data_IF_862525894901
#
_entry.id   IF_862525894901
#
_cell.length_a   1.000
_cell.length_b   1.000
_cell.length_c   1.000
_cell.angle_alpha   90.00
_cell.angle_beta   90.00
_cell.angle_gamma   90.00
#
_symmetry.space_group_name_H-M   'P 1'
#
loop_
_entity.id
_entity.type
_entity.pdbx_description
1 polymer ?
#
# COMPACT_ATOMS: atom_id res chain seq x y z
N UNK A 1 10.63 -15.16 13.79
CA UNK A 1 10.24 -14.97 14.71
C UNK A 1 10.08 -13.82 15.27
N UNK A 2 9.17 -13.21 15.84
CA UNK A 2 8.47 -12.38 16.61
C UNK A 2 9.39 -11.00 17.26
N UNK A 3 10.53 -11.70 17.89
CA UNK A 3 11.94 -11.02 18.31
C UNK A 3 13.13 -10.40 17.27
N UNK A 4 12.61 -11.01 16.03
CA UNK A 4 13.62 -10.47 14.50
C UNK A 4 12.89 -9.04 14.52
N UNK A 5 13.45 -7.90 13.38
CA UNK A 5 12.60 -7.10 12.61
C UNK A 5 11.65 -7.76 11.72
N UNK A 6 10.64 -6.67 11.43
CA UNK A 6 9.80 -7.52 10.97
C UNK A 6 9.62 -6.00 9.89
N UNK A 7 9.31 -6.46 8.50
CA UNK A 7 9.35 -5.37 7.63
C UNK A 7 8.06 -4.26 7.75
N UNK A 8 7.01 -4.40 8.36
CA UNK A 8 6.17 -3.88 8.89
C UNK A 8 6.15 -2.96 10.05
N UNK A 9 7.07 -3.44 11.38
CA UNK A 9 7.31 -2.44 12.42
C UNK A 9 8.35 -1.53 11.81
N UNK A 10 9.00 -2.18 11.08
CA UNK A 10 10.44 -1.31 10.46
C UNK A 10 9.75 -0.17 9.42
N UNK A 11 9.05 0.00 8.50
CA UNK A 11 8.06 0.59 7.96
C UNK A 11 7.64 1.72 9.13
N UNK A 12 7.13 1.41 9.34
CA UNK A 12 5.88 2.16 10.68
C UNK A 12 7.11 2.46 11.66
N UNK A 13 8.10 2.25 11.89
CA UNK A 13 8.96 3.09 12.53
C UNK A 13 10.14 4.20 11.59
N UNK A 14 10.52 3.66 10.35
CA UNK A 14 10.73 4.81 9.34
C UNK A 14 9.93 5.78 9.00
N UNK A 15 8.79 5.66 8.84
CA UNK A 15 7.39 6.42 8.77
C UNK A 15 7.61 7.61 9.89
N UNK A 16 7.59 6.91 11.24
CA UNK A 16 7.19 7.71 12.37
C UNK A 16 8.83 8.40 12.02
N UNK A 17 9.72 8.31 11.70
CA UNK A 17 10.91 9.05 12.25
C UNK A 17 11.15 9.62 11.43
N UNK A 18 10.98 9.94 9.61
CA UNK A 18 11.07 10.40 8.95
C UNK A 18 9.99 11.81 9.21
N UNK A 19 8.90 11.44 9.06
CA UNK A 19 7.77 12.66 9.37
C UNK A 19 8.17 13.78 11.09
N UNK A 20 8.27 13.09 11.99
CA UNK A 20 8.37 13.63 12.90
C UNK A 20 9.91 14.35 13.49
N UNK A 21 10.98 13.70 13.11
CA UNK A 21 12.15 13.33 13.45
C UNK A 21 13.33 14.69 12.63
N UNK A 22 12.99 13.83 11.01
CA UNK A 22 13.62 14.15 9.98
C UNK A 22 15.04 14.36 10.10
N UNK A 23 15.75 14.58 9.26
CA UNK A 23 17.42 14.89 9.17
C UNK A 23 18.02 13.16 8.97
N UNK A 24 19.61 13.53 8.85
CA UNK A 24 19.91 12.26 8.62
C UNK A 24 20.18 11.83 9.62
N UNK A 25 19.52 10.62 10.47
CA UNK A 25 19.49 9.94 11.67
C UNK A 25 20.26 8.57 11.11
N UNK A 26 21.41 7.85 11.89
CA UNK A 26 21.71 6.53 11.53
C UNK A 26 20.70 5.21 11.74
N UNK A 27 19.30 5.42 12.12
CA UNK A 27 18.15 4.69 12.59
C UNK A 27 17.34 4.88 11.38
N UNK A 28 17.31 5.87 10.40
CA UNK A 28 16.55 5.79 9.47
C UNK A 28 17.47 5.61 8.22
N UNK A 29 18.59 5.50 8.06
CA UNK A 29 19.92 4.68 6.71
C UNK A 29 19.26 3.38 7.47
N UNK A 30 19.57 2.70 8.54
CA UNK A 30 19.32 1.48 8.88
C UNK A 30 18.38 0.52 8.38
N UNK A 31 17.06 1.59 9.30
CA UNK A 31 15.66 0.70 8.30
C UNK A 31 15.27 0.73 7.05
N UNK A 32 15.87 1.98 6.38
CA UNK A 32 15.69 2.18 4.96
C UNK A 32 16.46 0.70 4.38
N UNK A 33 17.68 0.93 4.58
CA UNK A 33 18.36 -0.39 4.15
C UNK A 33 17.92 -1.68 4.32
N UNK A 34 17.19 -2.03 5.92
CA UNK A 34 16.53 -3.45 6.01
C UNK A 34 15.46 -3.76 5.27
N UNK A 35 14.90 -2.50 5.19
CA UNK A 35 13.32 -2.72 4.20
C UNK A 35 13.89 -3.27 2.35
N UNK A 36 14.92 -2.55 2.10
CA UNK A 36 15.27 -2.36 0.80
C UNK A 36 15.72 -3.66 0.48
N UNK A 37 16.85 -4.97 1.55
CA UNK A 37 17.15 -5.67 1.17
C UNK A 37 15.29 -7.16 1.65
N UNK A 38 14.90 -7.05 2.33
CA UNK A 38 13.73 -7.62 2.54
C UNK A 38 12.46 -7.27 1.50
N UNK A 39 12.69 -6.56 0.43
CA UNK A 39 11.82 -6.98 -0.55
C UNK A 39 12.08 -8.38 -1.43
N UNK A 40 11.18 -9.41 -1.29
CA UNK A 40 11.22 -10.42 -2.48
C UNK A 40 9.98 -10.53 -3.21
N UNK A 41 10.74 -9.96 -4.79
CA UNK A 41 9.74 -10.29 -5.77
C UNK A 41 9.09 -8.93 -5.80
N UNK A 42 9.71 -7.89 -5.02
CA UNK A 42 8.90 -6.36 -4.99
C UNK A 42 8.20 -5.88 -3.91
N UNK A 43 7.77 -7.01 -3.11
CA UNK A 43 6.95 -7.40 -1.95
C UNK A 43 7.91 -7.36 -0.56
N UNK A 44 6.54 -6.99 0.08
CA UNK A 44 7.30 -7.45 1.74
C UNK A 44 6.21 -8.22 2.11
N UNK A 45 6.79 -8.71 2.83
CA UNK A 45 5.92 -10.18 3.90
C UNK A 45 5.69 -9.71 5.39
N UNK A 46 4.76 -9.90 5.61
CA UNK A 46 4.20 -9.24 6.89
C UNK A 46 4.51 -10.70 8.14
N UNK A 47 4.89 -10.75 9.28
CA UNK A 47 4.62 -11.32 10.33
C UNK A 47 3.07 -11.04 10.91
N UNK A 48 2.67 -10.14 10.89
CA UNK A 48 1.11 -9.90 12.11
C UNK A 48 -0.15 -9.81 11.03
N UNK A 49 0.44 -9.41 9.33
CA UNK A 49 -1.01 -9.46 8.47
C UNK A 49 -0.78 -10.59 7.78
N UNK A 50 -2.79 -10.96 7.45
CA UNK A 50 -2.56 -11.82 6.14
C UNK A 50 -2.40 -11.25 4.89
N UNK A 51 -1.33 -12.10 4.00
CA UNK A 51 -0.74 -11.28 2.76
C UNK A 51 0.36 -10.16 2.92
N UNK A 52 0.45 -10.25 1.42
CA UNK A 52 1.60 -8.85 1.04
C UNK A 52 1.03 -7.11 1.34
N UNK A 53 0.12 -6.74 1.12
CA UNK A 53 -0.37 -5.64 0.92
C UNK A 53 -0.19 -4.92 1.74
N UNK A 54 0.03 -4.93 2.88
CA UNK A 54 0.07 -4.11 4.16
C UNK A 54 1.20 -3.60 4.32
N UNK A 55 2.09 -4.89 4.21
CA UNK A 55 3.73 -4.54 4.75
C UNK A 55 4.26 -3.65 3.35
N UNK A 56 3.43 -4.12 1.98
CA UNK A 56 4.06 -3.62 1.11
C UNK A 56 3.73 -2.12 0.92
N UNK A 57 2.20 -1.80 1.30
CA UNK A 57 2.32 -0.14 1.37
C UNK A 57 2.92 0.45 2.45
N UNK A 58 3.52 -0.40 3.54
CA UNK A 58 3.59 0.58 4.39
C UNK A 58 5.28 0.61 4.48
N UNK A 59 6.12 -0.27 3.44
CA UNK A 59 7.53 -0.26 3.02
C UNK A 59 7.48 1.29 2.14
N UNK A 60 6.75 0.86 0.74
CA UNK A 60 6.54 1.38 0.05
C UNK A 60 6.61 3.30 0.37
N UNK A 61 5.21 3.53 1.36
CA UNK A 61 4.97 4.72 2.03
C UNK A 61 6.41 5.35 2.71
N UNK A 62 6.65 4.69 3.66
CA UNK A 62 7.98 4.91 4.64
C UNK A 62 9.20 4.95 3.82
N UNK A 63 9.80 4.02 2.58
CA UNK A 63 10.70 4.30 1.56
C UNK A 63 10.64 5.57 0.72
N UNK A 64 9.63 5.67 0.59
CA UNK A 64 9.15 7.20 -0.06
C UNK A 64 9.06 8.47 0.55
N UNK A 65 8.92 8.31 1.93
CA UNK A 65 9.14 9.59 2.83
C UNK A 65 10.36 10.26 2.69
N UNK A 66 11.18 9.19 2.26
CA UNK A 66 12.80 9.39 2.49
C UNK A 66 13.49 9.96 1.18
N UNK A 67 12.61 9.65 0.19
CA UNK A 67 12.75 9.89 -1.39
C UNK A 67 12.53 9.01 -1.78
N UNK A 68 12.26 8.88 -3.04
CA UNK A 68 11.54 7.96 -4.23
C UNK A 68 12.76 6.65 -4.62
N UNK A 69 11.82 5.51 -4.29
CA UNK A 69 12.32 4.04 -4.58
C UNK A 69 13.39 4.38 -5.95
N UNK A 70 14.30 3.39 -5.92
CA UNK A 70 14.49 3.59 -7.30
C UNK A 70 13.62 2.82 -8.54
N UNK A 71 13.92 3.33 -9.60
CA UNK A 71 13.06 2.91 -10.73
C UNK A 71 12.63 1.89 -11.10
N UNK A 72 13.54 0.79 -11.26
CA UNK A 72 13.42 -0.88 -11.51
C UNK A 72 12.48 -1.23 -9.61
N UNK A 73 13.06 -0.96 -8.72
CA UNK A 73 12.62 -1.76 -7.56
C UNK A 73 10.97 -0.96 -7.97
N UNK A 74 10.50 0.35 -7.79
CA UNK A 74 9.11 0.57 -8.14
C UNK A 74 8.52 0.10 -9.06
N UNK A 75 9.22 -0.70 -10.59
CA UNK A 75 8.58 -1.44 -11.51
C UNK A 75 8.43 -2.74 -11.21
N UNK A 76 8.97 -3.19 -10.27
CA UNK A 76 9.10 -4.42 -9.64
C UNK A 76 7.89 -5.18 -8.59
N UNK A 77 7.87 -3.89 -7.78
CA UNK A 77 6.64 -3.90 -6.87
C UNK A 77 5.34 -3.48 -7.63
N UNK A 78 5.20 -2.07 -8.52
CA UNK A 78 4.09 -2.20 -9.47
C UNK A 78 3.82 -3.46 -10.05
N UNK A 79 4.68 -4.28 -10.79
CA UNK A 79 4.24 -5.57 -11.61
C UNK A 79 3.82 -6.32 -10.86
N UNK A 80 4.48 -6.64 -9.41
CA UNK A 80 3.61 -7.60 -8.50
C UNK A 80 2.47 -7.01 -7.86
N UNK A 81 2.54 -5.84 -7.53
CA UNK A 81 0.77 -5.32 -6.81
C UNK A 81 -0.15 -6.01 -7.98
N UNK A 82 0.06 -5.36 -9.13
CA UNK A 82 -0.90 -5.93 -10.44
C UNK A 82 -1.36 -7.11 -11.01
N UNK A 83 0.22 -8.14 -10.55
CA UNK A 83 0.22 -9.41 -10.59
C UNK A 83 -0.82 -10.29 -9.92
N UNK A 84 -1.41 -9.90 -8.47
CA UNK A 84 -1.79 -10.30 -7.27
C UNK A 84 -3.59 -9.67 -7.59
N UNK A 85 -3.78 -9.12 -8.61
CA UNK A 85 -4.94 -8.42 -8.64
C UNK A 85 -6.04 -9.60 -9.08
N UNK A 86 -7.41 -9.33 -8.61
CA UNK A 86 -8.48 -10.40 -8.65
C UNK A 86 -9.01 -9.98 -10.39
N UNK A 87 -10.13 -10.84 -10.69
CA UNK A 87 -10.77 -10.59 -11.69
C UNK A 87 -11.64 -9.52 -12.00
N UNK A 88 -12.52 -9.42 -10.91
CA UNK A 88 -13.49 -8.05 -10.43
C UNK A 88 -12.26 -7.04 -9.88
N UNK A 89 -11.34 -7.00 -10.63
CA UNK A 89 -10.87 -5.77 -10.03
C UNK A 89 -9.66 -5.31 -8.82
N UNK A 90 -9.98 -6.14 -8.13
CA UNK A 90 -9.60 -5.52 -6.72
C UNK A 90 -8.58 -6.67 -5.69
N UNK A 91 -8.29 -6.69 -4.90
CA UNK A 91 -7.40 -8.02 -4.49
C UNK A 91 -8.04 -8.83 -3.25
N UNK A 92 -7.79 -10.04 -2.84
CA UNK A 92 -7.97 -10.99 -1.86
C UNK A 92 -7.26 -11.15 -0.82
N UNK A 93 -7.71 -11.25 -0.04
CA UNK A 93 -6.71 -11.43 1.47
C UNK A 93 -6.82 -12.91 1.54
N UNK A 94 -7.12 -13.98 2.74
CA UNK A 94 -6.81 -14.84 2.90
C UNK A 94 -7.01 -15.96 1.66
N UNK A 95 -7.94 -15.66 1.46
CA UNK A 95 -8.89 -16.41 0.25
C UNK A 95 -8.93 -16.08 -1.10
N UNK A 96 -8.39 -16.60 -2.12
CA UNK A 96 -8.50 -16.02 -3.63
C UNK A 96 -9.54 -15.85 -4.16
N UNK A 97 -9.94 -15.27 -4.97
CA UNK A 97 -11.23 -15.04 -5.88
C UNK A 97 -12.21 -14.50 -5.07
N UNK A 98 -11.72 -13.61 -4.54
CA UNK A 98 -12.84 -12.62 -3.92
C UNK A 98 -12.35 -11.42 -3.53
N UNK A 99 -12.23 -10.29 -3.66
CA UNK A 99 -11.50 -8.91 -3.76
C UNK A 99 -12.43 -8.18 -2.34
N UNK A 100 -11.40 -7.77 -1.44
CA UNK A 100 -11.60 -7.54 0.02
C UNK A 100 -11.44 -5.87 0.35
N UNK A 101 -12.25 -4.89 0.74
CA UNK A 101 -11.85 -3.55 0.67
C UNK A 101 -10.24 -3.19 1.18
N UNK A 102 -9.56 -3.95 2.21
CA UNK A 102 -8.73 -3.37 3.26
C UNK A 102 -7.53 -4.07 1.97
N UNK A 103 -7.32 -5.20 1.81
CA UNK A 103 -6.10 -5.50 0.73
C UNK A 103 -6.44 -4.20 -0.64
N UNK A 104 -7.08 -4.20 -0.96
CA UNK A 104 -7.82 -3.14 -2.23
C UNK A 104 -7.56 -1.77 -2.22
N UNK A 105 -7.91 -1.53 -1.25
CA UNK A 105 -7.26 0.07 -0.14
C UNK A 105 -5.97 0.00 -0.19
N UNK A 106 -5.34 -1.19 0.08
CA UNK A 106 -3.73 -1.17 0.39
C UNK A 106 -3.21 -1.25 -1.00
N UNK A 107 -3.30 -2.07 -1.74
CA UNK A 107 -2.49 -1.88 -3.02
C UNK A 107 -3.05 -0.78 -3.88
N UNK A 108 -4.29 -0.09 -4.46
CA UNK A 108 -4.53 1.12 -4.55
C UNK A 108 -3.84 2.28 -3.99
N UNK A 109 -3.58 2.08 -2.74
CA UNK A 109 -2.67 3.10 -1.87
C UNK A 109 -1.06 2.69 -2.39
N UNK A 110 -0.43 1.65 -2.97
CA UNK A 110 0.96 1.30 -2.71
C UNK A 110 0.95 1.76 -4.71
N UNK A 111 0.37 1.38 -5.41
CA UNK A 111 0.17 1.85 -6.70
C UNK A 111 0.22 3.48 -6.62
N UNK A 112 -0.38 4.44 -6.13
CA UNK A 112 -0.47 5.50 -5.89
C UNK A 112 0.75 6.08 -5.36
N UNK A 113 1.34 5.87 -4.24
CA UNK A 113 3.01 6.39 -3.93
C UNK A 113 3.70 6.10 -4.66
N UNK A 114 3.58 5.00 -6.07
CA UNK A 114 4.81 4.18 -6.76
C UNK A 114 4.80 5.55 -8.28
N UNK A 115 3.33 6.20 -8.12
CA UNK A 115 3.17 7.49 -9.09
C UNK A 115 2.56 6.42 -10.38
N UNK A 116 1.70 5.05 -10.16
CA UNK A 116 1.37 4.46 -11.41
C UNK A 116 0.39 5.35 -12.25
N UNK A 117 -0.27 4.95 -13.09
CA UNK A 117 -1.34 5.91 -14.13
C UNK A 117 -2.46 4.93 -14.87
N UNK A 118 -2.28 3.76 -14.39
CA UNK A 118 -3.42 2.86 -15.40
C UNK A 118 -4.76 2.53 -14.90
N UNK A 119 -5.16 2.34 -15.55
CA UNK A 119 -6.94 2.09 -15.20
C UNK A 119 -7.16 1.12 -14.27
N UNK A 120 -6.52 0.38 -13.79
CA UNK A 120 -7.00 -0.70 -12.41
C UNK A 120 -6.92 -0.03 -11.40
N UNK A 121 -6.65 1.60 -11.19
CA UNK A 121 -7.02 2.96 -10.25
C UNK A 121 -8.27 2.94 -10.03
N UNK A 122 -8.77 3.62 -11.29
CA UNK A 122 -10.21 3.66 -11.31
C UNK A 122 -11.05 2.57 -11.11
N UNK A 123 -10.70 1.37 -11.69
CA UNK A 123 -11.50 -0.20 -11.09
C UNK A 123 -11.30 -0.62 -9.81
N UNK A 124 -10.45 -0.54 -9.17
CA UNK A 124 -9.89 -0.32 -8.01
C UNK A 124 -10.75 0.27 -7.18
N UNK A 125 -11.27 1.47 -7.03
CA UNK A 125 -11.78 2.74 -6.51
C UNK A 125 -13.27 2.83 -6.83
N UNK A 126 -13.52 2.09 -8.22
CA UNK A 126 -14.93 2.02 -8.61
C UNK A 126 -15.63 0.81 -7.51
N UNK A 127 -14.96 -0.53 -7.47
CA UNK A 127 -15.56 -1.41 -6.44
C UNK A 127 -15.26 -1.10 -5.38
N UNK A 128 -14.33 -0.63 -4.48
CA UNK A 128 -14.66 0.06 -3.14
C UNK A 128 -15.58 0.98 -3.04
N UNK A 129 -16.25 2.00 -3.76
CA UNK A 129 -17.22 2.58 -3.66
C UNK A 129 -18.83 1.77 -3.63
N UNK A 130 -18.88 0.89 -4.86
CA UNK A 130 -19.80 -0.08 -5.18
C UNK A 130 -19.90 -1.25 -3.60
N UNK A 131 -18.89 -1.15 -2.81
CA UNK A 131 -18.79 -2.13 -1.35
C UNK A 131 -19.17 -1.37 -0.40
N UNK A 132 -19.26 0.62 -0.51
CA UNK A 132 -19.79 0.84 0.52
C UNK A 132 -20.87 0.40 1.34
N UNK A 133 -21.14 0.19 2.57
CA UNK A 133 -22.51 0.44 3.17
C UNK A 133 -23.47 1.49 3.05
N UNK A 134 -24.56 1.31 3.05
CA UNK A 134 -25.44 2.76 3.65
C UNK A 134 -25.13 3.31 4.93
N UNK A 135 -24.31 2.78 5.99
CA UNK A 135 -23.94 3.24 7.22
C UNK A 135 -22.51 3.93 6.51
N UNK A 136 -21.77 4.37 5.51
CA UNK A 136 -20.66 4.63 4.59
C UNK A 136 -18.96 3.81 5.08
N UNK A 137 -20.07 2.45 6.09
CA UNK A 137 -18.33 1.83 6.42
C UNK A 137 -18.20 0.90 5.34
N UNK A 138 -17.29 -0.20 5.55
CA UNK A 138 -16.66 -1.13 4.43
C UNK A 138 -17.15 -2.63 5.24
N UNK A 139 -16.44 -3.37 5.00
CA UNK A 139 -16.39 -4.70 5.42
C UNK A 139 -15.57 -4.78 5.57
N UNK A 140 -15.11 -5.66 7.05
CA UNK A 140 -14.50 -5.50 7.82
C UNK A 140 -13.36 -6.66 7.40
N UNK A 141 -12.17 -6.58 6.72
CA UNK A 141 -11.07 -7.46 6.21
C UNK A 141 -9.89 -7.17 6.38
N UNK A 142 -9.43 -6.74 7.29
CA UNK A 142 -8.12 -6.33 8.32
C UNK A 142 -7.64 -7.62 8.61
N UNK A 143 -7.28 -8.38 8.37
CA UNK A 143 -7.09 -10.09 8.77
C UNK A 143 -5.30 -9.77 9.70
N UNK A 144 -5.15 -9.64 11.01
CA UNK A 144 -4.32 -9.58 11.66
C UNK A 144 -4.29 -11.12 12.43
N UNK A 145 -2.93 -11.71 11.79
CA UNK A 145 -2.07 -12.69 12.74
C UNK A 145 -1.42 -12.30 13.73
N UNK A 146 -2.14 -13.39 14.73
CA UNK A 146 -1.82 -13.20 16.37
C UNK A 146 -0.75 -14.50 16.49
N UNK A 147 0.34 -14.75 16.69
CA UNK A 147 1.34 -15.66 17.07
C UNK A 147 1.36 -16.39 18.39
N UNK A 148 0.99 -17.47 18.80
CA UNK A 148 1.28 -17.99 20.33
C UNK A 148 0.13 -17.42 21.15
N UNK A 149 -0.92 -17.22 20.86
CA UNK A 149 -2.33 -17.13 21.13
C UNK A 149 -2.59 -17.66 22.45
N UNK A 150 -3.53 -17.64 23.19
CA UNK A 150 -3.85 -18.58 23.79
C UNK A 150 -3.62 -20.14 24.06
N UNK A 151 -3.77 -20.38 22.88
CA UNK A 151 -3.63 -21.50 22.31
C UNK A 151 -2.42 -22.38 21.82
N UNK A 152 -1.10 -21.47 21.64
CA UNK A 152 0.00 -21.31 21.26
C UNK A 152 -0.42 -21.70 19.34
N UNK A 153 -1.50 -21.90 19.07
CA UNK A 153 -1.53 -21.89 18.00
C UNK A 153 -1.94 -20.21 17.45
N UNK A 154 -1.27 -19.80 15.72
CA UNK A 154 -1.57 -18.71 15.31
C UNK A 154 -3.18 -18.54 15.28
N UNK A 155 -3.92 -17.48 16.01
CA UNK A 155 -5.16 -17.28 15.62
C UNK A 155 -5.13 -15.96 14.45
N UNK A 156 -6.07 -15.36 13.70
CA UNK A 156 -6.27 -14.64 12.89
C UNK A 156 -7.77 -13.76 13.72
N UNK A 157 -7.37 -12.54 14.17
CA UNK A 157 -8.28 -11.37 14.46
C UNK A 157 -9.01 -10.67 12.95
N UNK A 158 -9.88 -10.35 12.76
CA UNK A 158 -10.46 -9.50 11.77
C UNK A 158 -10.97 -8.33 12.86
N UNK A 159 -10.74 -7.11 12.41
CA UNK A 159 -11.06 -5.59 12.40
C UNK A 159 -12.47 -5.60 12.60
N UNK A 160 -13.48 -4.49 13.28
CA UNK A 160 -14.34 -4.33 13.63
C UNK A 160 -15.29 -3.50 12.34
N UNK A 161 -14.51 -3.85 11.48
CA UNK A 161 -14.82 -2.63 9.90
C UNK A 161 -14.31 -0.97 9.98
N UNK A 162 -13.84 -0.38 11.31
CA UNK A 162 -12.94 0.73 11.36
C UNK A 162 -11.62 1.16 10.84
N UNK A 163 -10.90 0.26 10.91
CA UNK A 163 -9.51 -0.14 10.49
C UNK A 163 -9.31 0.06 8.95
N UNK A 164 -10.45 -1.00 8.51
CA UNK A 164 -10.70 -1.33 7.08
C UNK A 164 -11.30 -0.20 6.44
N UNK A 165 -12.20 0.60 6.65
CA UNK A 165 -12.84 1.77 6.53
C UNK A 165 -11.23 3.26 6.56
N UNK A 166 -10.93 3.32 7.80
CA UNK A 166 -9.67 4.20 7.52
C UNK A 166 -8.40 3.98 6.45
N UNK A 167 -8.97 3.03 6.15
CA UNK A 167 -7.42 2.57 5.09
C UNK A 167 -8.07 3.07 3.89
N UNK A 168 -9.59 2.32 3.55
CA UNK A 168 -9.97 2.59 2.26
C UNK A 168 -10.39 4.52 2.24
N UNK A 169 -11.00 5.03 3.03
CA UNK A 169 -11.02 6.36 2.99
C UNK A 169 -9.73 7.52 2.80
N UNK A 170 -8.36 6.60 3.35
CA UNK A 170 -6.76 7.38 2.83
C UNK A 170 -7.00 6.86 1.31
N UNK A 171 -7.30 5.89 1.01
CA UNK A 171 -6.74 5.40 -0.51
C UNK A 171 -7.78 6.34 -1.15
N UNK A 172 -9.27 6.53 -0.97
CA UNK A 172 -9.74 7.14 -2.26
C UNK A 172 -9.79 8.73 -1.80
N UNK A 173 -8.98 9.11 -0.84
CA UNK A 173 -8.91 10.75 -1.09
C UNK A 173 -7.24 10.91 -1.49
N UNK A 174 -6.31 9.75 -1.20
CA UNK A 174 -5.28 10.16 -1.69
C UNK A 174 -5.54 10.17 -3.47
N UNK A 175 -6.29 8.67 -4.16
CA UNK A 175 -6.42 8.53 -5.50
C UNK A 175 -7.18 10.16 -5.68
N UNK A 176 -8.37 11.19 -5.23
CA UNK A 176 -8.68 12.12 -5.70
C UNK A 176 -7.72 13.44 -5.21
N UNK A 177 -7.02 13.26 -4.95
CA UNK A 177 -6.01 14.52 -4.45
C UNK A 177 -4.88 14.30 -5.02
N UNK A 178 -5.00 13.75 -6.48
CA UNK A 178 -3.79 13.71 -7.85
C UNK A 178 -3.89 14.63 -8.60
N UNK A 179 -3.42 15.83 -8.52
CA UNK A 179 -2.93 16.29 -9.61
C UNK A 179 -3.70 15.90 -10.90
N UNK A 180 -4.30 15.88 -11.45
CA UNK A 180 -4.60 15.68 -12.46
C UNK A 180 -3.78 15.98 -13.83
N UNK A 181 -3.39 14.78 -14.58
CA UNK A 181 -2.14 14.69 -15.13
C UNK A 181 -2.55 15.84 -16.02
N UNK A 182 -1.83 16.82 -16.02
CA UNK A 182 -1.87 18.20 -17.04
C UNK A 182 -2.05 17.21 -18.43
N UNK A 183 -3.02 17.21 -18.89
CA UNK A 183 -3.03 17.21 -20.61
C UNK A 183 -2.48 18.16 -20.90
N UNK A 184 -0.95 18.09 -21.18
CA UNK A 184 -0.11 19.06 -22.09
C UNK A 184 -0.40 18.69 -23.51
N UNK A 185 -1.39 19.95 -23.83
CA UNK A 185 -2.20 19.65 -25.29
C UNK A 185 -0.69 20.10 -26.53
N UNK A 186 -0.27 19.64 -26.95
CA UNK A 186 0.90 19.74 -28.08
C UNK A 186 0.53 20.59 -29.18
N UNK A 187 -0.65 21.22 -28.96
CA UNK A 187 -1.15 21.97 -30.31
C UNK A 187 -0.22 23.98 -30.12
N UNK A 188 0.13 23.90 -28.39
CA UNK A 188 0.41 25.14 -28.09
C UNK A 188 2.00 25.54 -28.61
N UNK A 189 2.45 25.18 -29.59
CA UNK A 189 4.31 25.67 -29.82
C UNK A 189 4.30 27.03 -30.33
N UNK A 190 4.34 27.63 -30.11
CA UNK A 190 4.53 29.46 -30.34
C UNK A 190 5.56 29.35 -31.50
N UNK A 191 4.69 29.30 -33.25
CA UNK A 191 5.52 29.42 -34.14
C UNK A 191 6.91 30.49 -33.82
N UNK A 192 7.88 30.62 -34.00
CA UNK A 192 8.57 31.75 -33.87
C UNK A 192 8.79 31.67 -35.64
N UNK A 193 8.14 32.81 -36.04
CA UNK A 193 8.29 33.49 -37.34
C UNK A 193 9.89 34.54 -37.36
N UNK A 194 10.61 34.19 -38.25
CA UNK A 194 12.05 34.91 -38.32
C UNK A 194 12.25 36.51 -38.60
#
# INVERSE_FOLDING_TARGET
>A
GWFHPQPCVTAAALAALATYVGGELPAITSAARYLRRTAEGGLWHPYWWYGPSYATCLAVRALGAIGPLPPAAAATTIAAVLSAREPDGGWSGRVPGRSLPFPTALCLSTLLALGYEGPELSAASDLLLARQRASGAFEASAELLVPGGVSAQTMTLVDGGRFTTACVLHALHALRERPAARHEDPSCSPTLHP
#
